data_IF_134466689518
#
_entry.id   IF_134466689518
#
_cell.length_a   1.000
_cell.length_b   1.000
_cell.length_c   1.000
_cell.angle_alpha   90.00
_cell.angle_beta   90.00
_cell.angle_gamma   90.00
#
_symmetry.space_group_name_H-M   'P 1'
#
loop_
_entity.id
_entity.type
_entity.pdbx_description
1 polymer ?
#
# COMPACT_ATOMS: atom_id res chain seq x y z
N UNK A 1 -7.83 22.65 -24.07
CA UNK A 1 -6.96 21.19 -23.39
C UNK A 1 -7.43 20.29 -21.73
N UNK A 2 -8.77 19.82 -22.16
CA UNK A 2 -9.33 19.39 -20.85
C UNK A 2 -9.46 17.89 -20.96
N UNK A 3 -8.30 17.21 -21.65
CA UNK A 3 -8.73 15.56 -21.43
C UNK A 3 -7.77 14.68 -20.31
N UNK A 4 -6.60 15.58 -20.29
CA UNK A 4 -5.62 14.51 -19.32
C UNK A 4 -5.25 14.69 -18.04
N UNK A 5 -5.79 15.71 -17.56
CA UNK A 5 -5.89 16.13 -15.72
C UNK A 5 -6.84 14.65 -15.57
N UNK A 6 -7.57 13.70 -16.07
CA UNK A 6 -8.36 12.64 -15.06
C UNK A 6 -7.21 11.24 -15.40
N UNK A 7 -6.08 11.86 -16.44
CA UNK A 7 -4.77 10.38 -16.85
C UNK A 7 -4.12 10.74 -15.45
N UNK A 8 -3.44 11.84 -14.77
CA UNK A 8 -2.50 11.73 -13.88
C UNK A 8 -2.87 11.49 -12.62
N UNK A 9 -4.41 11.33 -12.40
CA UNK A 9 -4.54 10.70 -11.07
C UNK A 9 -4.85 9.35 -10.94
N UNK A 10 -5.27 8.54 -11.84
CA UNK A 10 -5.26 7.55 -12.32
C UNK A 10 -4.05 6.70 -12.03
N UNK A 11 -2.82 7.67 -13.08
CA UNK A 11 -2.03 6.59 -13.34
C UNK A 11 -0.76 6.69 -11.54
N UNK A 12 -1.51 8.18 -10.77
CA UNK A 12 -0.83 8.38 -8.88
C UNK A 12 -1.86 6.62 -8.56
N UNK A 13 -2.65 6.57 -8.57
CA UNK A 13 -3.49 5.41 -8.01
C UNK A 13 -2.83 4.03 -8.25
N UNK A 14 -2.52 3.78 -9.48
CA UNK A 14 -2.15 2.56 -9.69
C UNK A 14 -0.52 2.68 -9.32
N UNK A 15 -0.28 3.44 -9.37
CA UNK A 15 1.26 3.42 -9.11
C UNK A 15 1.35 3.11 -7.59
N UNK A 16 0.53 3.74 -6.50
CA UNK A 16 0.42 3.51 -4.85
C UNK A 16 0.03 2.03 -5.01
N UNK A 17 -1.09 1.29 -5.62
CA UNK A 17 -1.59 0.32 -5.74
C UNK A 17 0.06 -0.77 -5.74
N UNK A 18 0.31 -0.79 -6.85
CA UNK A 18 1.58 -1.27 -7.18
C UNK A 18 2.95 -0.93 -6.19
N UNK A 19 2.86 -0.18 -5.32
CA UNK A 19 3.69 -0.20 -4.60
C UNK A 19 3.91 -1.16 -3.44
N UNK A 20 3.11 -1.38 -3.14
CA UNK A 20 3.17 -2.69 -2.14
C UNK A 20 3.75 -3.68 -2.29
N UNK A 21 3.80 -4.30 -3.91
CA UNK A 21 4.28 -5.22 -4.41
C UNK A 21 5.88 -5.45 -4.56
N UNK A 22 6.42 -3.93 -4.71
CA UNK A 22 7.72 -3.60 -4.54
C UNK A 22 8.51 -3.59 -3.46
N UNK A 23 7.65 -3.27 -2.32
CA UNK A 23 7.96 -3.16 -0.58
C UNK A 23 8.90 -4.42 -0.49
N UNK A 24 8.79 -5.48 -0.93
CA UNK A 24 9.53 -7.17 -0.45
C UNK A 24 10.49 -7.44 -1.60
N UNK A 25 11.67 -7.57 -0.46
CA UNK A 25 12.45 -8.25 -1.18
C UNK A 25 13.07 -9.30 -0.81
N UNK A 26 13.08 -10.72 -1.58
CA UNK A 26 13.91 -12.11 -1.35
C UNK A 26 14.80 -11.98 -0.77
N UNK A 27 15.34 -12.30 -0.14
CA UNK A 27 17.16 -11.89 0.22
C UNK A 27 17.40 -13.59 0.11
N UNK A 28 17.19 -14.25 0.87
CA UNK A 28 17.66 -15.84 0.66
C UNK A 28 16.26 -16.46 0.86
N UNK A 29 16.35 -18.13 0.61
CA UNK A 29 15.86 -19.34 0.94
C UNK A 29 16.69 -20.20 1.35
N UNK A 30 16.47 -20.66 2.16
CA UNK A 30 16.83 -21.84 2.80
C UNK A 30 15.83 -23.15 3.50
N UNK A 31 16.54 -24.53 2.53
CA UNK A 31 15.34 -25.65 2.68
C UNK A 31 16.13 -26.56 3.36
N UNK A 32 15.59 -27.19 4.48
CA UNK A 32 15.90 -28.43 5.24
C UNK A 32 14.67 -29.71 4.99
N UNK A 33 15.24 -30.54 5.32
CA UNK A 33 14.57 -31.71 4.56
C UNK A 33 12.80 -31.30 5.19
N UNK A 34 12.22 -30.99 5.97
CA UNK A 34 11.00 -30.90 6.27
C UNK A 34 10.49 -29.13 6.21
N UNK A 35 11.70 -28.24 6.09
CA UNK A 35 11.01 -26.58 6.34
C UNK A 35 12.02 -25.91 5.47
N UNK A 36 11.32 -25.02 4.55
CA UNK A 36 11.57 -24.18 3.65
C UNK A 36 11.61 -22.74 4.76
N UNK A 37 12.91 -21.97 5.00
CA UNK A 37 12.83 -20.42 5.41
C UNK A 37 13.28 -19.83 4.20
N UNK A 38 11.87 -18.55 4.10
CA UNK A 38 12.11 -17.04 3.22
C UNK A 38 12.54 -16.37 3.83
N UNK A 39 13.82 -15.78 3.67
CA UNK A 39 14.17 -14.28 4.27
C UNK A 39 13.25 -13.25 3.48
N UNK A 40 12.63 -12.16 3.63
CA UNK A 40 12.34 -10.99 3.25
C UNK A 40 13.02 -10.15 3.81
N UNK A 41 13.45 -8.98 3.20
CA UNK A 41 13.87 -7.84 3.61
C UNK A 41 12.59 -6.38 3.17
N UNK A 42 12.09 -6.13 4.26
CA UNK A 42 10.94 -5.14 4.00
C UNK A 42 12.13 -3.85 3.40
N UNK A 43 12.06 -3.31 2.20
CA UNK A 43 12.73 -2.37 1.20
C UNK A 43 12.73 -0.67 2.06
N UNK A 44 11.74 -0.68 2.83
CA UNK A 44 11.39 1.00 2.98
C UNK A 44 11.20 0.69 4.41
N UNK A 45 11.34 -0.13 5.63
CA UNK A 45 11.70 -0.02 6.75
C UNK A 45 13.47 -0.95 7.24
N UNK A 46 13.69 -1.81 6.11
CA UNK A 46 14.83 -2.40 6.31
C UNK A 46 14.94 -3.53 7.32
N UNK A 47 13.78 -3.89 8.00
CA UNK A 47 13.57 -5.37 8.45
C UNK A 47 13.65 -6.41 7.60
N UNK A 48 13.96 -7.21 8.61
CA UNK A 48 13.48 -8.50 8.04
C UNK A 48 13.05 -9.60 8.51
N UNK A 49 12.31 -10.22 7.86
CA UNK A 49 11.23 -11.43 8.30
C UNK A 49 11.47 -12.80 7.80
N UNK A 50 11.30 -13.77 8.33
CA UNK A 50 11.53 -15.00 8.21
C UNK A 50 9.76 -15.86 8.17
N UNK A 51 10.04 -15.98 6.46
CA UNK A 51 8.85 -17.00 6.35
C UNK A 51 9.23 -18.74 6.89
N UNK A 52 8.82 -19.41 7.72
CA UNK A 52 8.47 -20.73 7.78
C UNK A 52 7.71 -21.38 7.12
N UNK A 53 7.97 -22.40 6.31
CA UNK A 53 6.99 -23.52 5.40
C UNK A 53 7.48 -24.80 5.82
N UNK A 54 6.47 -25.31 6.48
CA UNK A 54 5.87 -26.75 6.83
C UNK A 54 6.19 -27.62 5.68
N UNK A 55 6.98 -28.72 5.26
CA UNK A 55 6.92 -29.53 4.09
C UNK A 55 5.91 -30.84 4.62
N UNK A 56 4.88 -30.62 5.23
CA UNK A 56 4.17 -31.84 5.61
C UNK A 56 3.19 -32.54 4.44
N UNK A 57 3.47 -33.45 4.40
CA UNK A 57 2.31 -34.07 3.43
C UNK A 57 0.85 -34.33 4.51
N UNK A 58 0.11 -33.62 4.94
CA UNK A 58 -1.05 -34.03 6.20
C UNK A 58 -1.38 -32.54 6.65
N UNK A 59 -0.87 -31.62 7.18
CA UNK A 59 -1.34 -30.12 7.29
C UNK A 59 -0.48 -28.89 7.07
N UNK A 60 -0.39 -28.30 6.01
CA UNK A 60 0.34 -27.12 5.34
C UNK A 60 0.10 -25.64 6.11
N UNK A 61 0.69 -25.88 7.24
CA UNK A 61 0.20 -24.39 8.27
C UNK A 61 1.49 -23.89 8.14
N UNK A 62 1.43 -22.63 7.48
CA UNK A 62 1.94 -21.29 7.07
C UNK A 62 2.04 -20.79 9.25
N UNK A 63 3.68 -20.82 9.21
CA UNK A 63 3.83 -19.99 10.54
C UNK A 63 4.77 -18.81 10.03
N UNK A 64 4.22 -17.66 9.89
CA UNK A 64 5.18 -16.18 9.74
C UNK A 64 5.66 -16.32 11.15
N UNK A 65 6.57 -16.58 11.57
CA UNK A 65 7.67 -16.52 12.59
C UNK A 65 8.91 -15.19 12.72
N UNK A 66 8.04 -13.83 13.22
CA UNK A 66 8.97 -12.70 12.99
C UNK A 66 9.90 -13.24 14.15
N UNK A 67 10.57 -12.89 13.19
CA UNK A 67 12.34 -13.15 14.15
C UNK A 67 12.65 -12.02 14.65
N UNK A 68 12.06 -10.84 15.41
CA UNK A 68 12.29 -9.71 16.14
C UNK A 68 12.21 -9.40 17.16
N UNK A 69 13.51 -9.07 17.86
CA UNK A 69 13.86 -8.23 18.92
C UNK A 69 12.26 -7.11 19.23
N UNK A 70 11.67 -7.11 20.59
CA UNK A 70 10.95 -6.00 20.98
C UNK A 70 11.08 -5.03 20.29
N UNK A 71 12.31 -4.24 20.32
CA UNK A 71 12.30 -3.15 19.72
C UNK A 71 11.92 -2.88 17.90
N UNK A 72 11.83 -4.27 18.26
CA UNK A 72 11.62 -4.62 16.22
C UNK A 72 9.97 -4.36 15.98
N UNK A 73 9.93 -5.02 16.97
CA UNK A 73 8.10 -5.08 16.96
C UNK A 73 7.04 -3.39 16.90
N UNK A 74 7.80 -2.78 18.18
CA UNK A 74 7.68 -1.48 18.24
C UNK A 74 7.55 -0.63 17.26
N UNK A 75 8.70 -0.67 16.79
CA UNK A 75 9.30 -0.08 15.37
C UNK A 75 8.20 -0.25 14.06
N UNK A 76 7.67 -1.49 14.00
CA UNK A 76 6.88 -2.14 12.93
C UNK A 76 5.60 -1.27 12.75
N UNK A 77 4.97 -1.41 14.19
CA UNK A 77 3.40 -1.02 15.04
C UNK A 77 3.75 0.38 14.54
N UNK A 78 4.37 1.62 14.52
CA UNK A 78 4.83 2.64 14.27
C UNK A 78 4.77 3.12 12.94
N UNK A 79 5.90 2.53 12.24
CA UNK A 79 5.67 2.48 10.73
C UNK A 79 4.68 2.42 10.29
N UNK A 80 4.10 0.98 10.22
CA UNK A 80 2.98 0.75 9.81
C UNK A 80 1.81 1.42 9.82
N UNK A 81 1.52 2.14 10.97
CA UNK A 81 0.54 3.04 11.76
C UNK A 81 0.49 4.31 10.82
N UNK A 82 2.37 4.77 10.37
CA UNK A 82 2.49 5.97 9.77
C UNK A 82 2.65 5.70 8.48
N UNK A 83 3.18 4.89 7.99
CA UNK A 83 2.69 4.18 6.27
C UNK A 83 1.30 4.09 6.02
N UNK A 84 0.18 3.52 6.62
CA UNK A 84 -1.32 3.40 6.58
C UNK A 84 -1.91 5.32 6.56
N UNK A 85 -0.92 5.71 7.96
CA UNK A 85 -1.86 7.50 8.19
C UNK A 85 -1.20 7.95 6.71
N UNK A 86 -0.15 7.79 6.38
CA UNK A 86 0.43 8.78 4.75
C UNK A 86 0.01 8.58 3.77
N UNK A 87 -0.56 7.19 3.39
CA UNK A 87 -1.59 6.39 2.28
C UNK A 87 -2.45 7.11 2.35
N UNK A 88 -3.47 7.28 3.09
CA UNK A 88 -5.01 7.61 3.29
C UNK A 88 -4.77 9.01 3.64
N UNK A 89 -3.64 9.31 3.38
CA UNK A 89 -3.61 11.37 3.85
C UNK A 89 -3.42 11.71 2.38
N UNK A 90 -2.85 11.41 1.37
CA UNK A 90 -2.04 11.12 0.52
C UNK A 90 -3.61 10.75 -0.76
N UNK A 91 -3.94 9.98 -0.07
CA UNK A 91 -4.82 9.21 -1.13
C UNK A 91 -6.56 10.27 -0.76
N UNK A 92 -6.57 10.86 0.30
CA UNK A 92 -7.84 11.93 0.53
C UNK A 92 -7.68 13.12 0.28
N UNK A 93 -6.63 13.76 0.19
CA UNK A 93 -6.12 14.97 -0.61
C UNK A 93 -5.81 14.61 -1.99
N UNK A 94 -5.85 13.81 -2.79
CA UNK A 94 -5.86 13.62 -3.91
C UNK A 94 -7.07 13.25 -4.53
N UNK A 95 -7.74 12.83 -3.92
CA UNK A 95 -9.68 12.77 -4.14
C UNK A 95 -9.97 13.79 -4.34
N UNK A 96 -9.94 14.64 -3.05
CA UNK A 96 -10.30 16.65 -2.98
C UNK A 96 -9.81 17.22 -4.01
N UNK A 97 -8.79 16.94 -4.24
CA UNK A 97 -8.46 17.70 -5.24
C UNK A 97 -8.93 17.59 -6.82
N UNK A 98 -9.17 16.27 -7.14
CA UNK A 98 -9.83 15.69 -8.26
C UNK A 98 -11.47 16.29 -8.26
N UNK A 99 -12.13 16.18 -7.12
CA UNK A 99 -13.30 16.37 -6.86
C UNK A 99 -13.78 18.07 -7.26
N UNK A 100 -12.51 18.89 -6.65
CA UNK A 100 -12.70 20.35 -6.57
C UNK A 100 -13.13 20.76 -8.06
N UNK A 101 -12.77 20.54 -9.28
CA UNK A 101 -12.78 21.16 -10.42
C UNK A 101 -14.52 20.56 -10.83
N UNK A 102 -14.51 19.36 -10.07
CA UNK A 102 -16.33 19.07 -11.08
C UNK A 102 -17.30 19.33 -10.00
N UNK A 103 -17.48 19.80 -8.18
CA UNK A 103 -17.94 20.76 -8.15
C UNK A 103 -18.07 22.31 -7.94
N UNK A 104 -16.86 22.97 -8.75
CA UNK A 104 -16.99 23.98 -9.23
C UNK A 104 -17.90 24.25 -10.62
N UNK A 105 -17.62 23.04 -11.27
CA UNK A 105 -18.64 23.09 -12.78
C UNK A 105 -19.85 23.02 -12.55
N UNK A 106 -20.41 22.19 -11.44
CA UNK A 106 -21.77 22.05 -11.19
C UNK A 106 -22.23 23.05 -10.35
N UNK A 107 -21.52 24.04 -9.55
CA UNK A 107 -22.08 25.12 -9.36
C UNK A 107 -22.40 26.51 -10.51
N UNK A 108 -21.33 26.66 -11.27
CA UNK A 108 -21.46 27.18 -12.23
C UNK A 108 -22.60 26.90 -13.14
N UNK A 109 -22.92 25.49 -13.58
CA UNK A 109 -24.23 25.14 -14.49
C UNK A 109 -25.31 25.89 -13.76
N UNK A 110 -25.35 25.50 -12.57
CA UNK A 110 -26.72 25.64 -11.43
C UNK A 110 -26.84 26.99 -11.41
N UNK A 111 -25.96 28.26 -11.31
CA UNK A 111 -26.10 29.64 -11.22
C UNK A 111 -26.85 29.90 -12.62
N UNK A 112 -26.30 29.79 -13.82
CA UNK A 112 -27.11 30.04 -15.05
C UNK A 112 -27.71 29.38 -15.39
N UNK A 113 -28.63 28.06 -14.49
CA UNK A 113 -30.19 28.19 -14.91
C UNK A 113 -30.85 28.94 -14.38
N UNK A 114 -30.65 29.22 -12.98
CA UNK A 114 -31.14 30.22 -11.89
C UNK A 114 -31.26 31.49 -12.84
N UNK A 115 -30.25 31.86 -13.80
CA UNK A 115 -30.59 32.96 -14.57
C UNK A 115 -31.23 32.97 -15.49
N UNK A 116 -32.28 32.10 -16.09
CA UNK A 116 -32.75 31.70 -17.22
C UNK A 116 -33.87 31.01 -17.36
N UNK A 117 -34.39 30.96 -15.73
CA UNK A 117 -35.94 30.81 -15.70
C UNK A 117 -36.37 31.78 -14.86
#
# INVERSE_FOLDING_TARGET
MKKYYWVFPLILLIGLLVAPYFRWETTTTKTTDKIIYKWKTDRWSHTNWKETYFLSGFMGGFVEEQISSPNIIMQRDEATKIWKNTTTTVFIITLLAWLAPIIIEYRKKKETLKQKG
#
